data_IF_867389025938
#
_entry.id   IF_867389025938
#
_cell.length_a   1.000
_cell.length_b   1.000
_cell.length_c   1.000
_cell.angle_alpha   90.00
_cell.angle_beta   90.00
_cell.angle_gamma   90.00
#
_symmetry.space_group_name_H-M   'P 1'
#
loop_
_entity.id
_entity.type
_entity.pdbx_description
1 polymer ?
#
# COMPACT_ATOMS: atom_id res chain seq x y z
N UNK A 1 23.53 -16.66 -12.33
CA UNK A 1 22.96 -15.67 -13.57
C UNK A 1 21.91 -15.22 -13.78
N UNK A 2 21.91 -13.68 -13.90
CA UNK A 2 20.62 -13.24 -13.71
C UNK A 2 20.97 -12.19 -14.94
N UNK A 3 20.05 -12.26 -16.22
CA UNK A 3 20.16 -12.10 -17.66
C UNK A 3 19.53 -10.19 -17.58
N UNK A 4 20.69 -9.59 -18.16
CA UNK A 4 21.03 -8.31 -18.48
C UNK A 4 19.53 -8.12 -19.47
N UNK A 5 18.93 -7.24 -19.62
CA UNK A 5 18.46 -6.32 -20.84
C UNK A 5 17.29 -4.99 -19.91
N UNK A 6 17.40 -3.86 -20.05
CA UNK A 6 17.90 -2.76 -21.08
C UNK A 6 17.96 -1.48 -20.57
N UNK A 7 18.92 -0.85 -20.99
CA UNK A 7 18.52 0.96 -20.56
C UNK A 7 17.59 1.83 -20.78
N UNK A 8 16.81 1.95 -19.90
CA UNK A 8 15.25 2.89 -20.02
C UNK A 8 16.24 4.64 -20.72
N UNK A 9 15.74 4.71 -21.80
CA UNK A 9 15.86 5.98 -22.67
C UNK A 9 15.45 7.04 -21.91
N UNK A 10 16.24 7.53 -21.69
CA UNK A 10 16.10 9.24 -20.94
C UNK A 10 15.59 10.02 -22.64
N UNK A 11 14.29 9.88 -22.63
CA UNK A 11 13.71 11.18 -23.67
C UNK A 11 13.85 12.53 -23.00
N UNK A 12 14.85 12.76 -23.24
CA UNK A 12 14.66 14.73 -23.13
C UNK A 12 13.11 14.98 -23.71
N UNK A 13 12.39 15.38 -22.93
CA UNK A 13 10.69 16.07 -23.50
C UNK A 13 10.08 16.62 -22.56
N UNK A 14 9.96 15.70 -21.56
CA UNK A 14 8.60 16.06 -20.51
C UNK A 14 9.19 16.81 -19.12
N UNK A 15 10.41 17.08 -19.06
CA UNK A 15 10.61 18.10 -18.17
C UNK A 15 9.48 19.54 -17.88
N UNK A 16 8.79 19.60 -17.11
CA UNK A 16 8.07 20.93 -16.99
C UNK A 16 6.86 20.78 -16.15
N UNK A 17 6.39 19.58 -15.39
CA UNK A 17 5.40 20.03 -14.11
C UNK A 17 5.67 20.87 -13.34
N UNK A 18 5.27 22.41 -13.27
CA UNK A 18 5.95 23.74 -12.93
C UNK A 18 6.53 24.77 -13.92
N UNK A 19 6.54 25.08 -14.55
CA UNK A 19 6.28 27.08 -14.85
C UNK A 19 6.09 27.37 -16.42
N UNK A 20 5.87 26.42 -17.37
CA UNK A 20 5.44 27.03 -18.46
C UNK A 20 4.36 25.85 -19.52
N UNK A 21 3.29 25.57 -18.66
CA UNK A 21 2.04 24.52 -18.87
C UNK A 21 1.09 24.21 -18.15
N UNK A 22 0.13 24.92 -17.80
CA UNK A 22 -0.34 24.69 -16.68
C UNK A 22 -1.47 23.44 -17.00
N UNK A 23 -0.85 21.59 -16.95
CA UNK A 23 -1.80 20.75 -16.47
C UNK A 23 -1.80 20.38 -15.07
N UNK A 24 -3.14 20.45 -14.34
CA UNK A 24 -3.88 20.22 -13.26
C UNK A 24 -2.94 18.61 -12.24
N UNK A 25 -2.53 18.64 -11.69
CA UNK A 25 -1.94 17.10 -11.00
C UNK A 25 -2.76 15.90 -10.61
N UNK A 26 -4.01 16.21 -10.81
CA UNK A 26 -5.35 15.14 -10.57
C UNK A 26 -5.29 14.84 -12.12
N UNK A 27 -4.99 15.63 -13.38
CA UNK A 27 -5.28 15.22 -14.55
C UNK A 27 -4.36 14.39 -15.19
N UNK A 28 -3.32 14.04 -14.78
CA UNK A 28 -2.15 13.95 -15.06
C UNK A 28 -2.27 12.19 -15.68
N UNK A 29 -3.01 11.47 -14.99
CA UNK A 29 -3.53 10.05 -15.07
C UNK A 29 -3.96 9.78 -16.25
N UNK A 30 -5.39 10.89 -16.55
CA UNK A 30 -6.03 10.51 -17.56
C UNK A 30 -5.32 11.33 -19.15
N UNK A 31 -4.18 12.39 -18.85
CA UNK A 31 -3.37 13.23 -20.25
C UNK A 31 -2.52 11.56 -20.54
N UNK A 32 -1.80 11.65 -19.55
CA UNK A 32 -0.58 10.49 -19.71
C UNK A 32 -1.13 9.20 -20.08
N UNK A 33 -2.10 8.26 -19.97
CA UNK A 33 -2.36 7.26 -19.91
C UNK A 33 -1.41 6.25 -19.33
N UNK A 34 -0.69 6.88 -18.26
CA UNK A 34 0.44 5.71 -17.42
C UNK A 34 0.10 6.43 -16.26
N UNK A 35 -0.36 5.57 -15.28
CA UNK A 35 -0.73 5.85 -13.69
C UNK A 35 0.55 5.63 -13.19
N UNK A 36 1.69 4.91 -13.56
CA UNK A 36 2.87 4.74 -12.26
C UNK A 36 3.34 5.99 -13.51
N UNK A 37 3.79 6.93 -14.37
CA UNK A 37 4.02 7.95 -14.55
C UNK A 37 3.96 8.92 -14.15
N UNK A 38 2.43 9.25 -14.41
CA UNK A 38 1.48 10.70 -13.48
C UNK A 38 2.39 10.44 -11.99
N UNK A 39 2.49 9.03 -11.06
CA UNK A 39 3.09 8.87 -10.18
C UNK A 39 4.19 9.71 -9.57
N UNK A 40 4.96 9.02 -10.64
CA UNK A 40 6.84 9.35 -10.70
C UNK A 40 7.02 10.99 -10.80
N UNK A 41 5.88 11.62 -11.66
CA UNK A 41 6.01 12.88 -11.91
C UNK A 41 5.40 13.37 -10.86
N UNK A 42 4.56 13.45 -10.21
CA UNK A 42 4.10 13.87 -8.52
C UNK A 42 4.79 14.09 -7.55
N UNK A 43 5.77 12.42 -7.73
CA UNK A 43 6.75 12.19 -6.56
C UNK A 43 8.13 13.71 -7.18
N UNK A 44 7.99 13.13 -8.16
CA UNK A 44 9.73 14.35 -8.74
C UNK A 44 9.45 15.65 -8.45
N UNK A 45 7.90 16.61 -8.85
CA UNK A 45 7.19 17.78 -8.27
C UNK A 45 7.45 17.85 -6.95
N UNK A 46 6.97 16.95 -6.27
CA UNK A 46 7.09 17.48 -4.60
C UNK A 46 8.38 17.10 -4.06
N UNK A 47 9.28 16.51 -4.12
CA UNK A 47 10.76 16.68 -3.86
C UNK A 47 11.12 18.17 -4.47
N UNK A 48 11.02 19.05 -5.31
CA UNK A 48 11.35 19.81 -5.98
C UNK A 48 10.44 21.10 -5.16
N UNK A 49 9.44 21.18 -4.70
CA UNK A 49 9.02 21.65 -3.89
C UNK A 49 9.24 21.82 -2.13
N UNK A 50 9.36 20.57 -1.86
CA UNK A 50 10.19 20.53 -0.09
C UNK A 50 11.48 20.40 -0.21
N UNK A 51 12.18 20.57 -1.74
CA UNK A 51 13.79 20.68 -1.59
C UNK A 51 14.51 19.44 -0.81
N UNK A 52 14.41 18.49 -0.83
CA UNK A 52 13.93 17.12 -0.02
C UNK A 52 13.88 16.06 -0.88
N UNK A 53 15.07 14.88 -0.88
CA UNK A 53 14.69 13.46 -1.34
C UNK A 53 13.80 13.11 -0.51
N UNK A 54 12.53 12.07 -1.25
CA UNK A 54 11.62 11.80 -0.61
C UNK A 54 12.25 10.20 -0.15
N UNK A 55 13.01 9.89 0.56
CA UNK A 55 13.65 8.40 0.77
C UNK A 55 12.52 7.65 1.16
N UNK A 56 12.65 6.39 1.20
CA UNK A 56 11.05 5.34 1.82
C UNK A 56 10.21 5.44 0.64
N UNK A 57 9.46 6.14 0.10
CA UNK A 57 8.79 6.12 -0.84
C UNK A 57 8.88 6.08 -2.40
N UNK A 58 9.06 4.97 -2.52
CA UNK A 58 9.14 4.41 -4.06
C UNK A 58 7.91 4.59 -5.07
N UNK A 59 8.17 4.45 -6.42
CA UNK A 59 7.18 4.75 -7.06
C UNK A 59 6.93 3.56 -8.35
N UNK A 60 7.82 2.44 -8.39
CA UNK A 60 7.93 1.22 -8.75
C UNK A 60 7.64 0.25 -8.14
N UNK A 61 7.29 -0.79 -8.99
CA UNK A 61 6.65 -2.12 -8.20
C UNK A 61 5.63 -1.82 -7.82
N UNK A 62 4.78 -1.58 -8.22
CA UNK A 62 3.29 -1.04 -7.41
C UNK A 62 2.41 -1.22 -8.83
N UNK A 63 1.28 -1.70 -8.93
CA UNK A 63 -0.23 -1.61 -9.74
C UNK A 63 -1.23 -0.42 -9.40
N UNK A 64 -0.31 0.46 -10.34
CA UNK A 64 -0.99 1.61 -10.02
C UNK A 64 -2.28 1.74 -10.71
N UNK A 65 -2.56 1.01 -11.62
CA UNK A 65 -3.78 0.71 -12.43
C UNK A 65 -4.98 0.15 -11.78
N UNK A 66 -5.00 -0.62 -10.77
CA UNK A 66 -5.83 -1.50 -10.06
C UNK A 66 -6.17 -0.61 -8.92
N UNK A 67 -5.55 0.70 -8.72
CA UNK A 67 -6.25 1.38 -7.29
C UNK A 67 -6.73 2.46 -7.65
N UNK A 68 -6.28 2.83 -9.04
CA UNK A 68 -6.87 4.20 -9.90
C UNK A 68 -8.37 4.60 -9.40
N UNK A 69 -8.81 5.59 -8.50
CA UNK A 69 -10.30 6.11 -8.40
C UNK A 69 -10.54 5.23 -7.23
N UNK A 70 -10.46 3.75 -6.90
CA UNK A 70 -10.96 2.91 -6.31
C UNK A 70 -10.66 3.36 -4.40
N UNK A 71 -8.83 3.42 -4.33
CA UNK A 71 -8.63 3.54 -2.93
C UNK A 71 -7.52 5.32 -2.37
N UNK A 72 -7.28 5.40 -3.49
CA UNK A 72 -6.22 6.89 -3.49
C UNK A 72 -6.55 7.84 -4.66
N UNK A 73 -6.68 8.72 -4.56
CA UNK A 73 -6.23 10.06 -5.43
C UNK A 73 -4.57 10.31 -5.67
N UNK A 74 -3.79 11.21 -6.19
CA UNK A 74 -2.85 12.02 -6.53
C UNK A 74 -1.71 11.23 -5.27
N UNK A 75 -1.62 9.93 -5.99
CA UNK A 75 -0.61 8.93 -5.35
C UNK A 75 0.98 9.41 -5.53
N UNK A 76 1.84 9.72 -4.64
CA UNK A 76 2.83 9.96 -5.25
C UNK A 76 3.96 8.87 -4.59
N UNK A 77 3.48 7.93 -4.84
CA UNK A 77 4.41 6.50 -4.07
C UNK A 77 3.81 5.48 -3.31
N UNK A 78 4.56 5.08 -3.00
CA UNK A 78 3.51 3.91 -1.71
C UNK A 78 4.67 3.91 -0.50
N UNK A 79 4.33 3.08 0.60
CA UNK A 79 5.16 2.86 1.92
C UNK A 79 4.86 1.57 2.29
N UNK A 80 6.41 0.95 2.18
CA UNK A 80 5.89 -0.63 2.45
C UNK A 80 5.94 -1.27 4.10
N UNK A 81 5.14 -2.31 4.43
CA UNK A 81 4.79 -2.50 6.04
C UNK A 81 5.40 -3.63 5.81
N UNK A 82 5.97 -4.19 7.03
CA UNK A 82 6.40 -5.43 6.88
C UNK A 82 4.94 -6.44 7.30
N UNK A 83 5.00 -7.93 6.63
CA UNK A 83 3.98 -8.42 7.35
C UNK A 83 4.69 -9.77 8.06
N UNK A 84 4.27 -10.27 8.89
CA UNK A 84 4.60 -11.50 9.58
C UNK A 84 3.62 -12.53 9.69
N UNK A 85 3.38 -13.60 10.39
CA UNK A 85 2.45 -14.54 10.20
C UNK A 85 2.40 -15.25 11.83
N UNK A 86 1.14 -14.89 12.46
CA UNK A 86 1.09 -15.95 13.51
C UNK A 86 0.25 -16.75 13.26
N UNK A 87 0.24 -17.54 14.43
CA UNK A 87 -0.51 -19.09 14.61
C UNK A 87 0.70 -20.19 14.62
N UNK A 88 -0.63 -21.47 14.39
CA UNK A 88 -2.04 -21.79 14.24
C UNK A 88 -2.81 -21.03 15.14
N UNK A 89 -3.89 -20.41 14.94
CA UNK A 89 -4.95 -20.13 15.98
C UNK A 89 -5.76 -21.31 15.74
N UNK A 90 -6.51 -22.15 16.82
CA UNK A 90 -7.06 -23.11 16.61
C UNK A 90 -8.57 -22.34 17.03
N UNK A 91 -9.72 -22.15 16.40
CA UNK A 91 -11.19 -21.32 16.37
C UNK A 91 -11.92 -21.80 16.04
N UNK A 92 -13.06 -22.10 16.62
CA UNK A 92 -14.53 -23.34 16.01
C UNK A 92 -14.29 -24.31 15.13
N UNK A 93 -12.53 -25.00 15.84
CA UNK A 93 -12.29 -26.01 15.11
C UNK A 93 -11.79 -25.83 13.73
N UNK A 94 -11.47 -24.82 13.11
CA UNK A 94 -10.83 -24.57 12.14
C UNK A 94 -8.84 -23.72 12.41
N UNK A 95 -7.95 -23.92 11.72
CA UNK A 95 -6.91 -23.67 12.47
C UNK A 95 -6.77 -22.56 10.97
N UNK A 96 -6.24 -21.22 11.54
CA UNK A 96 -5.98 -19.91 11.11
C UNK A 96 -4.74 -19.66 11.17
N UNK A 97 -3.57 -19.54 9.60
CA UNK A 97 -2.54 -18.52 9.92
C UNK A 97 -3.01 -16.97 9.44
N UNK A 98 -2.48 -16.22 10.59
CA UNK A 98 -3.20 -14.92 10.97
C UNK A 98 -1.92 -14.47 10.31
N UNK A 99 -2.43 -13.35 8.76
CA UNK A 99 -0.94 -12.46 8.49
C UNK A 99 -1.22 -10.84 9.49
N UNK A 100 0.10 -10.25 9.49
CA UNK A 100 -0.56 -8.87 10.52
C UNK A 100 0.69 -8.28 9.78
N UNK A 101 0.23 -6.64 9.46
CA UNK A 101 0.69 -5.61 9.23
C UNK A 101 1.66 -4.85 10.09
N UNK A 102 2.74 -4.70 10.45
CA UNK A 102 3.11 -4.12 11.82
C UNK A 102 4.59 -3.45 12.18
N UNK A 103 4.75 -2.46 12.56
CA UNK A 103 6.09 -1.58 12.68
C UNK A 103 6.56 -2.17 14.26
N UNK A 104 5.75 -2.48 15.00
CA UNK A 104 6.04 -2.70 15.71
C UNK A 104 6.87 -4.14 16.34
N UNK A 105 7.78 -3.82 16.90
CA UNK A 105 8.02 -5.26 17.52
C UNK A 105 7.69 -5.72 18.64
N UNK A 106 8.49 -7.36 18.41
CA UNK A 106 7.69 -8.46 18.96
C UNK A 106 5.96 -8.29 19.00
N UNK A 107 5.40 -7.88 18.47
CA UNK A 107 4.01 -7.87 18.18
C UNK A 107 3.29 -9.13 17.80
N UNK A 108 4.41 -9.66 16.60
CA UNK A 108 3.71 -10.77 15.76
C UNK A 108 4.57 -12.01 16.74
N UNK A 109 5.33 -12.10 17.54
CA UNK A 109 5.86 -12.71 18.31
C UNK A 109 5.01 -13.27 19.50
N UNK A 110 4.77 -12.25 20.03
CA UNK A 110 3.66 -12.45 21.23
C UNK A 110 2.14 -12.84 21.30
N UNK A 111 1.29 -12.15 20.02
CA UNK A 111 0.07 -12.87 19.10
C UNK A 111 0.71 -14.57 19.28
N UNK A 112 1.68 -14.56 18.35
CA UNK A 112 1.80 -16.39 18.47
C UNK A 112 2.46 -17.08 19.26
N UNK A 113 2.65 -16.60 20.77
CA UNK A 113 2.71 -17.54 22.34
C UNK A 113 1.35 -17.36 22.48
N UNK A 114 0.50 -16.59 21.99
CA UNK A 114 -0.82 -16.35 22.45
C UNK A 114 -2.05 -17.64 21.76
N UNK A 115 -1.50 -17.31 20.25
CA UNK A 115 -1.72 -18.75 19.44
C UNK A 115 -1.85 -19.66 20.12
N UNK A 116 -0.24 -20.28 20.13
CA UNK A 116 0.00 -21.66 20.95
C UNK A 116 -0.32 -21.85 22.31
N UNK A 117 -0.94 -21.00 23.52
CA UNK A 117 -1.63 -20.85 24.27
C UNK A 117 -2.79 -21.18 24.32
N UNK A 118 -3.41 -20.80 23.40
CA UNK A 118 -5.18 -21.23 22.60
C UNK A 118 -5.01 -22.39 22.47
N UNK A 119 -4.39 -23.50 21.40
CA UNK A 119 -4.27 -24.21 20.61
C UNK A 119 -4.07 -25.05 21.89
N UNK A 120 -2.86 -25.09 22.64
CA UNK A 120 -2.54 -26.48 23.60
C UNK A 120 -3.98 -26.21 24.80
N UNK A 121 -4.99 -25.04 24.58
CA UNK A 121 -5.98 -25.19 25.86
C UNK A 121 -6.87 -25.92 25.46
N UNK A 122 -7.23 -26.28 23.93
CA UNK A 122 -8.29 -26.83 23.25
C UNK A 122 -8.90 -26.07 22.51
N UNK A 123 -8.34 -25.07 21.83
CA UNK A 123 -8.74 -23.93 21.00
C UNK A 123 -9.66 -22.72 21.65
N UNK A 124 -10.05 -22.15 20.60
CA UNK A 124 -10.93 -21.20 21.50
C UNK A 124 -12.46 -21.13 20.59
N UNK A 125 -14.04 -20.83 20.73
CA UNK A 125 -15.06 -20.62 20.10
C UNK A 125 -14.93 -18.87 20.16
N UNK A 126 -15.73 -18.78 19.01
CA UNK A 126 -16.58 -17.35 18.64
C UNK A 126 -17.72 -17.23 18.55
N UNK A 127 -18.55 -16.57 18.57
CA UNK A 127 -19.87 -16.46 18.13
C UNK A 127 -19.90 -14.76 18.30
N UNK A 128 -20.78 -14.43 15.99
CA UNK A 128 -21.23 -12.92 16.23
C UNK A 128 -22.45 -12.47 16.62
N UNK A 129 -22.62 -11.68 17.59
CA UNK A 129 -23.68 -11.54 18.07
C UNK A 129 -24.46 -10.16 17.19
N UNK A 130 -24.04 -9.31 16.68
CA UNK A 130 -24.83 -8.66 15.57
C UNK A 130 -23.61 -8.04 14.36
N UNK A 131 -23.93 -8.04 12.92
CA UNK A 131 -24.11 -7.34 12.21
C UNK A 131 -24.58 -6.49 11.31
N UNK A 132 -23.86 -5.28 10.83
CA UNK A 132 -24.74 -4.14 11.12
C UNK A 132 -23.37 -2.73 10.22
N UNK A 133 -23.97 -2.08 8.84
CA UNK A 133 -24.26 -0.93 8.62
C UNK A 133 -24.52 -0.03 8.66
N UNK A 134 -24.42 1.37 8.99
CA UNK A 134 -25.21 2.35 9.25
C UNK A 134 -25.01 3.22 8.53
N UNK A 135 -25.56 3.46 7.61
CA UNK A 135 -25.71 4.79 6.74
C UNK A 135 -26.70 6.08 7.51
N UNK A 136 -26.56 6.65 8.06
CA UNK A 136 -27.45 8.11 8.35
C UNK A 136 -27.60 9.46 7.12
N UNK A 137 -28.33 9.52 6.09
CA UNK A 137 -28.04 10.37 5.04
C UNK A 137 -29.50 11.22 5.66
N UNK A 138 -29.23 12.21 6.25
CA UNK A 138 -30.21 13.61 6.46
C UNK A 138 -30.07 13.96 4.86
N UNK A 139 -31.50 14.06 4.31
CA UNK A 139 -31.79 14.89 2.79
C UNK A 139 -31.69 16.40 3.17
#
# INVERSE_FOLDING_TARGET
MIPAHAPLMTRQGDHQVGSRGKTPSYSLESKLGDTCRAAAIRHEALQRIIGKFLVGLPTEGFDYDTILVQCCEMLVGYVQILVGIAGPLLLDDGEFLVPMATIEGCLVARTNRGCKAIYVSGGASSVVIRDAILSIMTM
#
